data_IF_838431225715
#
_entry.id   IF_838431225715
#
_cell.length_a   1.000
_cell.length_b   1.000
_cell.length_c   1.000
_cell.angle_alpha   90.00
_cell.angle_beta   90.00
_cell.angle_gamma   90.00
#
_symmetry.space_group_name_H-M   'P 1'
#
loop_
_entity.id
_entity.type
_entity.pdbx_description
1 polymer ?
#
# COMPACT_ATOMS: atom_id res chain seq x y z
N UNK A 1 -4.44 8.35 -2.64
CA UNK A 1 -5.59 8.18 -2.23
C UNK A 1 -6.94 8.99 -2.27
N UNK A 2 -6.52 10.34 -1.37
CA UNK A 2 -8.11 11.09 -1.15
C UNK A 2 -8.00 11.47 -2.90
N UNK A 3 -7.33 11.78 -3.74
CA UNK A 3 -7.51 12.15 -5.28
C UNK A 3 -8.27 11.06 -5.96
N UNK A 4 -8.12 10.03 -5.82
CA UNK A 4 -8.77 8.65 -6.59
C UNK A 4 -10.16 8.26 -5.66
N UNK A 5 -10.35 8.97 -4.83
CA UNK A 5 -11.76 8.40 -3.70
C UNK A 5 -11.29 7.51 -2.82
N UNK A 6 -10.48 6.70 -3.11
CA UNK A 6 -9.82 5.98 -2.11
C UNK A 6 -9.92 6.16 -0.51
N UNK A 7 -9.45 7.34 0.01
CA UNK A 7 -9.61 6.92 1.11
C UNK A 7 -10.78 8.30 1.79
N UNK A 8 -11.56 8.24 2.09
CA UNK A 8 -12.42 9.26 2.68
C UNK A 8 -13.16 9.01 4.58
N UNK A 9 -13.34 9.67 5.15
CA UNK A 9 -13.80 9.76 6.71
C UNK A 9 -13.35 8.99 7.24
N UNK A 10 -11.96 8.88 7.44
CA UNK A 10 -11.03 7.97 7.75
C UNK A 10 -10.88 6.96 7.42
N UNK A 11 -11.67 6.02 6.33
CA UNK A 11 -12.07 5.11 6.00
C UNK A 11 -11.27 4.93 5.02
N UNK A 12 -10.85 3.41 4.41
CA UNK A 12 -10.78 3.28 2.96
C UNK A 12 -11.70 2.72 2.57
N UNK A 13 -11.43 3.03 1.08
CA UNK A 13 -12.64 2.99 -0.01
C UNK A 13 -11.88 1.43 -1.09
N UNK A 14 -12.36 0.28 -0.67
CA UNK A 14 -11.51 -0.52 -1.19
C UNK A 14 -11.89 -1.07 -2.78
N UNK A 15 -13.20 -0.72 -3.48
CA UNK A 15 -14.05 -0.44 -4.40
C UNK A 15 -12.86 0.93 -5.00
N UNK A 16 -13.32 1.96 -4.77
CA UNK A 16 -12.43 3.00 -5.69
C UNK A 16 -10.81 3.03 -5.84
N UNK A 17 -10.08 1.88 -4.56
CA UNK A 17 -9.01 1.80 -4.70
C UNK A 17 -9.07 0.82 -5.94
N UNK A 18 -9.26 0.03 -6.20
CA UNK A 18 -9.36 -1.20 -7.11
C UNK A 18 -9.70 -1.25 -8.24
N UNK A 19 -10.57 0.08 -8.31
CA UNK A 19 -10.97 0.92 -9.53
C UNK A 19 -9.61 1.89 -10.47
N UNK A 20 -9.07 2.38 -9.08
CA UNK A 20 -8.11 2.72 -9.58
C UNK A 20 -6.77 2.49 -10.19
N UNK A 21 -6.40 1.11 -9.28
CA UNK A 21 -5.53 0.44 -9.45
C UNK A 21 -5.95 -0.70 -11.24
N UNK A 22 -6.84 -0.91 -11.79
CA UNK A 22 -7.27 -1.80 -12.27
C UNK A 22 -7.01 -0.98 -13.81
N UNK A 23 -6.66 0.52 -13.86
CA UNK A 23 -5.95 1.31 -15.16
C UNK A 23 -5.18 1.03 -14.93
N UNK A 24 -3.52 0.46 -14.30
CA UNK A 24 -2.27 0.64 -13.97
C UNK A 24 -1.84 -0.19 -13.58
N UNK A 25 -1.57 -1.43 -12.79
CA UNK A 25 -1.04 -2.60 -12.21
C UNK A 25 -2.38 -3.84 -12.60
N UNK A 26 -3.60 -3.30 -12.48
CA UNK A 26 -4.67 -4.28 -12.92
C UNK A 26 -4.60 -4.37 -14.24
N UNK A 27 -4.12 -3.88 -15.26
CA UNK A 27 -3.66 -3.79 -16.77
C UNK A 27 -2.82 -4.88 -16.83
N UNK A 28 -1.81 -5.13 -16.24
CA UNK A 28 -0.96 -6.33 -16.66
C UNK A 28 -1.11 -7.66 -15.99
N UNK A 29 -1.51 -8.40 -17.15
CA UNK A 29 -1.79 -9.97 -16.73
C UNK A 29 -0.94 -10.38 -16.01
N UNK A 30 0.37 -9.75 -15.30
CA UNK A 30 1.30 -10.54 -14.92
C UNK A 30 0.16 -10.72 -13.42
N UNK A 31 -0.44 -8.81 -13.03
CA UNK A 31 -0.53 -8.32 -11.27
C UNK A 31 -2.17 -8.29 -11.47
N UNK A 32 -3.11 -8.63 -12.40
CA UNK A 32 -4.26 -8.21 -12.58
C UNK A 32 -4.85 -8.73 -11.28
N UNK A 33 -4.77 -10.53 -11.18
CA UNK A 33 -5.53 -11.63 -10.28
C UNK A 33 -5.05 -10.83 -8.69
N UNK A 34 -3.42 -10.31 -8.64
CA UNK A 34 -2.97 -10.26 -7.34
C UNK A 34 -3.04 -8.45 -7.15
N UNK A 35 -3.76 -7.95 -7.36
CA UNK A 35 -3.95 -6.66 -6.99
C UNK A 35 -5.02 -6.13 -6.15
N UNK A 36 -6.05 -6.81 -6.08
CA UNK A 36 -7.32 -6.94 -6.09
C UNK A 36 -7.51 -7.89 -4.66
N UNK A 37 -6.42 -9.01 -4.67
CA UNK A 37 -6.39 -9.72 -3.21
C UNK A 37 -5.41 -8.64 -2.09
N UNK A 38 -4.51 -8.09 -2.68
CA UNK A 38 -3.29 -7.38 -1.97
C UNK A 38 -4.35 -6.11 -1.58
N UNK A 39 -5.34 -5.31 -2.51
CA UNK A 39 -5.85 -4.07 -1.76
C UNK A 39 -6.91 -4.71 -0.46
N UNK A 40 -7.52 -5.86 -0.38
CA UNK A 40 -8.32 -6.36 0.37
C UNK A 40 -7.51 -7.14 1.83
N UNK A 41 -6.14 -7.67 1.68
CA UNK A 41 -5.52 -7.70 2.96
C UNK A 41 -5.13 -6.42 3.77
N UNK A 42 -4.57 -5.81 2.50
CA UNK A 42 -3.83 -4.62 2.96
C UNK A 42 -5.33 -3.95 3.54
N UNK A 43 -6.43 -3.45 3.76
CA UNK A 43 -7.33 -3.00 3.80
C UNK A 43 -7.43 -3.42 5.26
N UNK A 44 -7.88 -5.03 5.17
CA UNK A 44 -8.50 -5.56 6.35
C UNK A 44 -6.86 -5.25 7.54
N UNK A 45 -5.65 -5.73 7.14
CA UNK A 45 -4.68 -5.50 7.90
C UNK A 45 -4.66 -4.05 8.71
N UNK A 46 -4.62 -2.99 7.92
CA UNK A 46 -4.57 -1.78 8.28
C UNK A 46 -5.89 -1.52 9.33
N UNK A 47 -6.93 -1.27 9.02
CA UNK A 47 -8.34 -1.33 9.99
C UNK A 47 -8.39 -2.45 10.70
N UNK A 48 -7.76 -3.39 11.17
CA UNK A 48 -7.47 -4.42 12.26
C UNK A 48 -6.22 -3.96 12.89
N UNK A 49 -5.38 -3.21 12.46
CA UNK A 49 -4.12 -3.00 13.65
C UNK A 49 -4.67 -1.48 14.56
N UNK A 50 -4.53 -1.99 15.87
CA UNK A 50 -4.24 -0.71 16.34
C UNK A 50 -3.28 0.64 16.74
N UNK A 51 -2.27 0.32 16.13
CA UNK A 51 -1.34 1.22 15.43
C UNK A 51 -1.99 2.46 14.23
N UNK A 52 -2.80 1.86 13.73
CA UNK A 52 -3.60 2.90 12.89
C UNK A 52 -4.82 3.38 13.77
N UNK A 53 -5.49 2.44 14.70
CA UNK A 53 -6.78 3.45 15.50
C UNK A 53 -6.26 4.38 15.55
N UNK A 54 -5.33 5.01 15.78
CA UNK A 54 -5.18 6.66 16.46
C UNK A 54 -6.07 7.82 15.81
N UNK A 55 -6.82 8.77 16.61
CA UNK A 55 -7.43 9.41 16.51
C UNK A 55 -6.55 10.49 15.43
N UNK A 56 -7.24 10.83 14.49
CA UNK A 56 -7.00 11.38 13.06
C UNK A 56 -6.87 12.84 13.43
N UNK A 57 -5.67 13.58 12.62
CA UNK A 57 -5.63 15.32 12.94
C UNK A 57 -6.87 15.78 12.26
N UNK A 58 -7.49 16.63 12.84
CA UNK A 58 -9.02 17.07 12.32
C UNK A 58 -8.55 18.25 10.85
N UNK A 59 -8.71 18.26 9.56
CA UNK A 59 -8.63 19.67 8.60
C UNK A 59 -9.04 20.92 10.14
N UNK A 60 -7.84 21.98 9.54
CA UNK A 60 -8.72 22.86 9.58
C UNK A 60 -8.50 24.01 8.45
N UNK A 61 -9.17 25.32 8.48
CA UNK A 61 -8.81 25.83 6.90
C UNK A 61 -7.61 26.52 6.63
N UNK A 62 -6.50 26.14 7.60
CA UNK A 62 -5.15 26.51 7.43
C UNK A 62 -4.09 25.22 6.94
N UNK A 63 -4.69 23.82 7.14
CA UNK A 63 -4.14 22.17 7.50
C UNK A 63 -4.92 21.41 7.13
N UNK A 64 -4.83 20.42 5.50
CA UNK A 64 -5.29 19.42 5.23
C UNK A 64 -5.51 18.53 6.80
N UNK A 65 -6.67 17.80 7.06
CA UNK A 65 -6.02 16.58 7.92
C UNK A 65 -5.24 15.68 7.85
N UNK A 66 -4.55 14.77 8.95
CA UNK A 66 -4.07 13.89 8.32
C UNK A 66 -4.46 12.84 9.50
N UNK A 67 -4.39 11.47 8.56
CA UNK A 67 -4.16 9.47 8.87
C UNK A 67 -2.96 9.30 8.68
N UNK A 68 -2.72 8.13 9.58
CA UNK A 68 -2.11 7.34 9.01
C UNK A 68 -2.19 6.02 8.77
N UNK A 69 -3.66 5.84 8.48
CA UNK A 69 -4.05 4.87 7.28
C UNK A 69 -3.80 4.86 5.89
N UNK A 70 -3.74 5.88 5.25
CA UNK A 70 -3.18 6.16 3.59
C UNK A 70 -1.61 5.40 3.76
N UNK A 71 -0.62 6.10 4.80
CA UNK A 71 0.78 5.38 4.72
C UNK A 71 0.68 4.70 5.07
N UNK A 72 -0.14 3.62 5.95
CA UNK A 72 0.28 1.91 6.06
C UNK A 72 -0.34 1.02 5.22
N UNK A 73 -1.46 1.84 4.61
CA UNK A 73 -2.21 1.11 3.66
C UNK A 73 -1.21 0.62 2.49
N UNK A 74 -0.48 1.87 1.91
CA UNK A 74 0.53 2.05 0.71
C UNK A 74 1.25 1.22 1.18
N UNK A 75 1.75 1.40 2.58
CA UNK A 75 3.33 0.25 2.51
C UNK A 75 3.21 -0.88 2.21
N UNK A 76 1.79 -1.72 2.69
CA UNK A 76 1.45 -2.84 2.46
C UNK A 76 1.62 -3.42 1.26
N UNK A 77 0.65 -2.27 0.40
CA UNK A 77 0.37 -2.58 -0.86
C UNK A 77 1.94 -2.76 -1.31
N UNK A 78 2.90 -1.80 -1.36
CA UNK A 78 4.16 -2.31 -1.62
C UNK A 78 5.01 -3.99 -1.46
N UNK A 79 5.15 -3.70 0.00
CA UNK A 79 5.49 -5.31 0.70
C UNK A 79 4.97 -6.12 -0.17
N UNK A 80 3.45 -6.47 -0.11
CA UNK A 80 2.66 -7.57 -0.73
C UNK A 80 3.23 -7.89 -2.33
N UNK A 81 3.05 -6.77 -2.90
CA UNK A 81 3.13 -6.73 -4.40
C UNK A 81 4.73 -7.11 -4.70
N UNK A 82 5.60 -6.33 -3.74
CA UNK A 82 7.08 -6.75 -4.29
C UNK A 82 6.90 -8.19 -3.89
N UNK A 83 6.69 -8.83 -2.53
CA UNK A 83 6.82 -10.21 -2.05
C UNK A 83 6.10 -11.38 -2.87
N UNK A 84 5.13 -10.92 -3.96
CA UNK A 84 4.41 -11.97 -4.19
C UNK A 84 4.22 -11.38 -6.02
N UNK A 85 5.47 -11.20 -6.27
CA UNK A 85 5.75 -10.54 -7.78
C UNK A 85 5.92 -11.89 -8.48
N UNK A 86 5.21 -11.69 -9.55
CA UNK A 86 5.06 -13.19 -10.43
C UNK A 86 6.39 -13.37 -11.15
N UNK A 87 7.08 -14.64 -10.78
CA UNK A 87 8.39 -14.91 -11.33
C UNK A 87 8.62 -14.44 -13.23
N UNK A 88 7.46 -14.14 -14.25
CA UNK A 88 7.44 -14.00 -15.22
C UNK A 88 8.09 -12.67 -15.51
N UNK A 89 8.03 -11.55 -14.61
CA UNK A 89 8.13 -10.18 -14.48
C UNK A 89 9.42 -9.70 -13.13
N UNK A 90 9.97 -11.23 -12.24
CA UNK A 90 10.73 -10.83 -11.24
C UNK A 90 12.27 -10.63 -11.74
N UNK A 91 12.76 -10.13 -11.41
CA UNK A 91 14.16 -9.58 -11.80
C UNK A 91 15.09 -10.70 -10.58
N UNK A 92 15.68 -11.57 -11.56
CA UNK A 92 16.89 -12.17 -10.81
C UNK A 92 18.39 -11.55 -10.57
N UNK A 93 18.68 -11.39 -8.96
CA UNK A 93 18.92 -10.21 -8.43
C UNK A 93 19.57 -10.83 -6.75
N UNK A 94 20.74 -10.59 -6.06
CA UNK A 94 20.81 -10.16 -5.14
C UNK A 94 20.08 -9.47 -4.25
N UNK A 95 19.87 -8.46 -4.80
CA UNK A 95 19.66 -7.08 -4.34
C UNK A 95 17.96 -7.25 -3.92
N UNK A 96 17.36 -7.83 -4.88
CA UNK A 96 16.08 -8.61 -4.81
C UNK A 96 15.49 -9.31 -4.25
N UNK A 97 16.37 -10.24 -3.39
CA UNK A 97 16.86 -11.32 -3.15
C UNK A 97 16.61 -10.47 -1.37
N UNK A 98 17.79 -9.74 -1.26
CA UNK A 98 17.96 -9.02 -0.33
C UNK A 98 16.82 -8.55 0.01
N UNK A 99 16.31 -7.71 -0.52
CA UNK A 99 15.27 -6.88 -0.30
C UNK A 99 14.05 -8.08 0.11
N UNK A 100 13.50 -8.92 -0.44
CA UNK A 100 12.39 -9.81 -0.17
C UNK A 100 12.77 -9.92 0.96
N UNK A 101 14.11 -10.83 1.46
CA UNK A 101 14.43 -10.78 3.10
C UNK A 101 14.17 -10.05 4.40
N UNK A 102 14.75 -8.58 3.59
CA UNK A 102 14.47 -7.77 4.63
C UNK A 102 12.74 -7.77 4.97
N UNK A 103 11.99 -7.77 3.92
CA UNK A 103 10.25 -7.27 3.99
C UNK A 103 9.87 -8.27 4.88
N UNK A 104 10.40 -9.67 4.48
CA UNK A 104 9.82 -10.84 5.43
C UNK A 104 10.35 -10.95 7.10
N UNK A 105 11.27 -10.20 7.10
CA UNK A 105 11.79 -9.91 8.35
C UNK A 105 10.62 -9.10 9.22
N UNK A 106 10.05 -8.17 8.54
CA UNK A 106 8.70 -7.26 8.79
C UNK A 106 9.39 -5.87 9.34
N UNK A 107 10.37 -5.60 8.20
CA UNK A 107 11.13 -4.12 7.96
C UNK A 107 9.59 -3.03 7.07
N UNK A 108 9.41 -2.03 7.56
CA UNK A 108 8.32 -1.88 6.33
C UNK A 108 9.40 -1.06 4.99
N UNK A 109 8.47 -1.72 4.08
CA UNK A 109 9.25 -0.65 2.54
C UNK A 109 9.72 0.25 2.54
N UNK A 110 9.01 1.41 3.27
CA UNK A 110 9.03 2.43 2.62
C UNK A 110 10.59 2.97 3.89
N UNK A 111 11.04 2.16 4.81
CA UNK A 111 12.23 2.41 6.03
C UNK A 111 13.19 1.76 5.08
N UNK A 112 13.01 1.06 3.85
CA UNK A 112 13.93 0.08 3.34
C UNK A 112 14.64 1.07 1.91
N UNK A 113 13.41 1.67 1.47
CA UNK A 113 13.90 2.55 0.41
C UNK A 113 14.76 4.41 0.71
N UNK A 114 14.52 4.23 2.15
CA UNK A 114 15.95 5.70 2.75
C UNK A 114 14.71 6.91 2.49
N UNK A 115 14.07 7.20 1.62
CA UNK A 115 12.91 7.90 1.22
C UNK A 115 11.51 7.37 1.55
N UNK A 116 10.27 8.19 2.12
CA UNK A 116 8.74 7.91 1.66
C UNK A 116 8.53 8.17 0.66
N UNK A 117 7.10 7.56 0.19
CA UNK A 117 6.60 7.51 -1.17
C UNK A 117 6.75 9.09 -1.71
N UNK A 118 7.03 9.53 -2.68
CA UNK A 118 7.50 10.58 -3.45
C UNK A 118 5.91 11.36 -3.47
N UNK A 119 6.08 12.12 -2.74
CA UNK A 119 4.46 13.35 -2.88
C UNK A 119 4.96 14.02 -4.16
#
# INVERSE_FOLDING_TARGET
LTETGGFVNNALNTDAIKKSMATTLGADPNFGSLVNGAVDSCARQIQNDPAYSVAPISSSPDRAGCSFIPQGFVNCMYTTLFKSCPAAVWTESSDCQALKTKLDSGCPFFLLMGRGPRQ
#
